data_IF_771325772906
#
_entry.id   IF_771325772906
#
_cell.length_a   1.000
_cell.length_b   1.000
_cell.length_c   1.000
_cell.angle_alpha   90.00
_cell.angle_beta   90.00
_cell.angle_gamma   90.00
#
_symmetry.space_group_name_H-M   'P 1'
#
loop_
_entity.id
_entity.type
_entity.pdbx_description
1 polymer ?
#
# COMPACT_ATOMS: atom_id res chain seq x y z
N UNK A 1 7.54 2.99 22.47
CA UNK A 1 7.80 4.49 23.16
C UNK A 1 8.56 4.74 22.39
N UNK A 2 8.91 5.79 21.58
CA UNK A 2 10.22 6.32 21.01
C UNK A 2 10.29 7.87 21.74
N UNK A 3 11.05 7.91 22.89
CA UNK A 3 11.47 8.62 24.08
C UNK A 3 12.01 10.04 23.26
N UNK A 4 13.11 9.92 22.26
CA UNK A 4 13.78 10.64 21.58
C UNK A 4 13.52 10.62 20.15
N UNK A 5 13.62 12.08 19.30
CA UNK A 5 13.23 12.67 17.85
C UNK A 5 11.91 12.59 17.76
N UNK A 6 11.50 12.46 16.38
CA UNK A 6 10.22 13.15 15.79
C UNK A 6 9.39 11.98 15.92
N UNK A 7 8.37 12.28 16.70
CA UNK A 7 7.17 10.93 16.57
C UNK A 7 6.68 11.09 15.57
N UNK A 8 5.91 9.35 15.58
CA UNK A 8 5.85 8.81 14.15
C UNK A 8 4.94 9.13 13.76
N UNK A 9 3.86 9.56 14.68
CA UNK A 9 2.49 10.16 14.31
C UNK A 9 2.79 11.32 13.60
N UNK A 10 3.54 12.13 13.95
CA UNK A 10 3.74 13.39 13.08
C UNK A 10 4.48 13.10 11.60
N UNK A 11 5.06 12.58 11.53
CA UNK A 11 5.82 12.24 10.26
C UNK A 11 4.13 11.47 9.37
N UNK A 12 3.50 10.35 9.98
CA UNK A 12 2.70 9.72 9.35
C UNK A 12 1.35 11.13 9.08
N UNK A 13 0.75 11.92 10.09
CA UNK A 13 0.14 12.98 9.73
C UNK A 13 0.57 13.63 8.72
N UNK A 14 1.85 14.23 8.60
CA UNK A 14 2.52 15.21 7.54
C UNK A 14 2.11 14.10 6.43
N UNK A 15 2.72 13.04 6.14
CA UNK A 15 2.50 12.04 4.69
C UNK A 15 0.48 12.50 4.06
N UNK A 16 -0.23 12.11 5.53
CA UNK A 16 -1.62 12.14 4.94
C UNK A 16 -2.25 13.38 5.06
N UNK A 17 -1.52 14.20 5.30
CA UNK A 17 -2.05 16.10 5.25
C UNK A 17 -1.49 16.23 3.38
N UNK A 18 -0.29 15.91 3.26
CA UNK A 18 0.44 15.55 1.64
C UNK A 18 -0.67 14.92 0.61
N UNK A 19 -1.37 14.01 1.19
CA UNK A 19 -2.13 12.82 0.06
C UNK A 19 -3.03 14.04 -0.16
N UNK A 20 -4.08 14.62 0.47
CA UNK A 20 -4.97 15.63 0.76
C UNK A 20 -4.64 16.76 0.12
N UNK A 21 -3.56 17.59 -0.25
CA UNK A 21 -2.70 18.52 -0.68
C UNK A 21 -2.55 18.33 -2.33
N UNK A 22 -2.11 17.14 -2.15
CA UNK A 22 -1.40 16.90 -3.86
C UNK A 22 -0.12 17.15 -4.40
N UNK A 23 0.61 17.19 -3.00
CA UNK A 23 2.07 17.76 -3.03
C UNK A 23 2.81 16.56 -2.97
N UNK A 24 4.20 16.67 -3.46
CA UNK A 24 4.84 15.93 -3.13
C UNK A 24 6.11 16.20 -1.86
N UNK A 25 6.68 15.22 -1.28
CA UNK A 25 7.83 15.66 -0.95
C UNK A 25 8.82 16.72 -0.84
N UNK A 26 9.48 16.40 -2.04
CA UNK A 26 10.49 17.04 -3.57
C UNK A 26 9.53 18.71 -3.21
N UNK A 27 8.23 19.32 -3.44
CA UNK A 27 7.76 20.44 -3.65
C UNK A 27 7.43 20.91 -2.38
N UNK A 28 7.23 20.35 -1.23
CA UNK A 28 7.08 20.93 -0.07
C UNK A 28 8.77 21.09 0.76
N UNK A 29 9.30 20.78 0.25
CA UNK A 29 11.03 20.87 0.76
C UNK A 29 11.15 21.95 -0.44
N UNK A 30 10.86 22.08 -1.29
CA UNK A 30 11.96 23.04 -2.66
C UNK A 30 11.44 23.95 -2.54
N UNK A 31 9.95 23.93 -2.98
CA UNK A 31 9.29 25.38 -3.99
C UNK A 31 8.35 25.84 -2.63
N UNK A 32 8.36 25.56 -1.67
CA UNK A 32 7.13 26.28 -0.35
C UNK A 32 8.04 27.01 0.52
N UNK A 33 9.71 26.57 0.51
CA UNK A 33 10.10 26.86 1.61
C UNK A 33 9.74 27.12 2.92
N UNK A 34 8.34 26.07 3.06
CA UNK A 34 8.17 26.07 4.31
C UNK A 34 8.98 25.07 4.88
N UNK A 35 9.44 25.20 6.17
CA UNK A 35 10.15 24.86 6.78
C UNK A 35 9.41 23.49 7.71
N UNK A 36 9.83 22.36 7.23
CA UNK A 36 9.33 20.75 7.50
C UNK A 36 9.58 20.73 8.90
N UNK A 37 8.76 20.19 9.61
CA UNK A 37 9.42 19.86 10.96
C UNK A 37 10.56 18.96 11.73
N UNK A 38 11.16 18.45 10.27
CA UNK A 38 12.04 17.32 10.17
C UNK A 38 12.94 16.86 9.04
N UNK A 39 13.81 16.83 9.23
CA UNK A 39 14.82 16.82 8.12
C UNK A 39 14.53 15.50 6.96
N UNK A 40 14.93 15.57 5.79
CA UNK A 40 14.28 14.67 4.83
C UNK A 40 14.52 13.00 4.95
N UNK A 41 15.41 13.28 5.39
CA UNK A 41 15.79 11.56 6.05
C UNK A 41 15.30 11.18 7.29
N UNK A 42 14.67 11.60 7.93
CA UNK A 42 13.35 10.99 8.98
C UNK A 42 12.58 10.66 7.88
N UNK A 43 12.06 11.54 7.10
CA UNK A 43 10.44 11.06 5.87
C UNK A 43 11.35 10.23 5.70
N UNK A 44 12.41 10.00 4.43
CA UNK A 44 12.90 8.61 3.85
C UNK A 44 12.61 7.10 4.59
N UNK A 45 13.61 7.41 6.10
CA UNK A 45 13.66 6.46 6.73
C UNK A 45 12.12 5.91 7.48
N UNK A 46 11.51 6.49 7.43
CA UNK A 46 10.00 6.24 8.05
C UNK A 46 9.23 5.62 6.79
N UNK A 47 9.03 6.30 5.25
CA UNK A 47 8.53 5.41 4.36
C UNK A 47 9.19 4.26 4.08
N UNK A 48 10.16 4.04 4.11
CA UNK A 48 11.62 2.83 3.85
C UNK A 48 11.24 1.95 4.70
N UNK A 49 10.42 2.28 6.02
CA UNK A 49 10.90 1.36 7.13
C UNK A 49 10.05 -0.25 7.07
N UNK A 50 10.64 -1.46 7.14
CA UNK A 50 10.21 -2.39 6.79
C UNK A 50 9.36 -2.80 8.05
N UNK A 51 9.55 -2.19 9.31
CA UNK A 51 9.00 -2.35 10.47
C UNK A 51 7.55 -2.18 10.42
N UNK A 52 6.97 -0.99 9.90
CA UNK A 52 5.71 -0.72 9.83
C UNK A 52 4.60 -1.94 9.23
N UNK A 53 3.52 -2.55 9.90
CA UNK A 53 2.82 -3.06 9.25
C UNK A 53 1.59 -2.64 8.35
N UNK A 54 2.03 -2.26 7.33
CA UNK A 54 0.58 -0.96 7.14
C UNK A 54 -0.88 -2.16 6.99
N UNK A 55 -0.45 -3.19 6.27
CA UNK A 55 -1.26 -3.74 6.20
C UNK A 55 -2.39 -3.67 7.13
N UNK A 56 -1.75 -4.10 8.53
CA UNK A 56 -2.70 -4.36 9.47
C UNK A 56 -3.10 -3.09 10.14
N UNK A 57 -2.37 -2.03 9.83
CA UNK A 57 -3.18 -0.82 9.99
C UNK A 57 -4.32 0.12 9.13
N UNK A 58 -4.31 -0.83 8.28
CA UNK A 58 -5.13 -0.38 7.08
C UNK A 58 -6.90 -0.87 7.57
N UNK A 59 -6.51 -2.71 7.65
CA UNK A 59 -7.39 -2.99 8.02
C UNK A 59 -8.27 -2.66 9.50
N UNK A 60 -7.73 -2.93 10.44
CA UNK A 60 -8.08 -2.17 11.78
C UNK A 60 -8.72 -0.42 11.48
N UNK A 61 -8.03 0.38 11.07
CA UNK A 61 -8.79 1.33 10.41
C UNK A 61 -10.11 1.53 10.04
N UNK A 62 -10.42 0.33 8.62
CA UNK A 62 -11.30 -0.07 8.05
C UNK A 62 -12.40 -0.59 9.04
N UNK A 63 -11.66 -1.44 9.87
CA UNK A 63 -12.83 -2.03 10.85
C UNK A 63 -13.30 -1.43 11.50
N UNK A 64 -13.03 -0.05 12.11
CA UNK A 64 -13.23 0.95 12.77
C UNK A 64 -13.79 1.77 12.16
N UNK A 65 -14.23 2.31 10.93
CA UNK A 65 -14.87 3.23 10.25
C UNK A 65 -15.96 2.23 9.65
N UNK A 66 -16.17 0.97 9.59
CA UNK A 66 -17.39 0.09 9.04
C UNK A 66 -17.65 0.03 9.81
N UNK A 67 -17.39 -0.41 11.43
CA UNK A 67 -17.87 -0.47 12.89
C UNK A 67 -18.90 0.60 13.33
N UNK A 68 -17.92 1.91 13.58
CA UNK A 68 -18.48 3.28 14.37
C UNK A 68 -19.27 3.90 13.45
N UNK A 69 -18.95 3.75 11.87
CA UNK A 69 -19.84 5.02 10.96
C UNK A 69 -20.85 4.53 10.11
N UNK A 70 -20.29 3.04 9.21
CA UNK A 70 -20.96 2.95 8.15
C UNK A 70 -21.98 1.81 8.55
N UNK A 71 -22.20 0.78 9.76
CA UNK A 71 -22.45 -0.27 10.06
C UNK A 71 -24.22 0.27 10.46
N UNK A 72 -24.07 1.50 11.53
CA UNK A 72 -24.74 1.67 12.16
C UNK A 72 -25.62 2.80 10.94
N UNK A 73 -25.21 3.07 9.86
CA UNK A 73 -25.95 3.95 8.43
C UNK A 73 -26.51 2.40 7.67
N UNK A 74 -26.14 1.58 7.57
CA UNK A 74 -26.68 0.35 6.55
C UNK A 74 -28.01 -0.12 6.83
N UNK A 75 -29.02 -0.04 6.29
CA UNK A 75 -30.61 -0.80 5.93
C UNK A 75 -30.38 -2.21 6.54
N UNK A 76 -31.14 -2.82 7.68
CA UNK A 76 -30.97 -4.19 7.62
C UNK A 76 -31.49 -5.15 6.90
N UNK A 77 -32.17 -4.67 6.04
CA UNK A 77 -32.02 -5.29 4.44
C UNK A 77 -30.79 -4.99 3.24
N UNK A 78 -29.96 -4.87 3.50
CA UNK A 78 -29.19 -4.60 3.02
C UNK A 78 -27.61 -5.84 3.63
N UNK A 79 -26.91 -6.22 2.14
CA UNK A 79 -26.24 -7.33 2.20
C UNK A 79 -25.00 -6.93 1.81
N UNK A 80 -24.01 -7.01 3.42
CA UNK A 80 -22.26 -6.64 3.10
C UNK A 80 -21.80 -7.90 2.41
N UNK A 81 -20.81 -7.45 1.75
CA UNK A 81 -20.11 -7.74 1.15
C UNK A 81 -18.76 -7.43 0.63
N UNK A 82 -17.52 -8.78 0.62
CA UNK A 82 -16.39 -7.86 0.13
C UNK A 82 -16.21 -8.60 -1.11
N UNK A 83 -15.48 -8.14 -1.84
CA UNK A 83 -15.35 -7.55 -3.21
C UNK A 83 -13.30 -7.39 -3.55
N UNK A 84 -13.37 -8.50 -4.21
CA UNK A 84 -11.70 -8.45 -4.73
C UNK A 84 -11.50 -8.30 -6.24
N UNK A 85 -10.49 -7.05 -5.67
CA UNK A 85 -10.14 -6.47 -7.51
C UNK A 85 -8.60 -6.32 -7.60
N UNK A 86 -8.41 -6.64 -9.02
CA UNK A 86 -7.20 -6.99 -9.13
C UNK A 86 -7.02 -6.06 -10.67
N UNK A 87 -5.72 -5.22 -10.23
CA UNK A 87 -5.62 -4.07 -10.85
C UNK A 87 -4.28 -3.79 -11.10
N UNK A 88 -4.09 -3.22 -11.73
CA UNK A 88 -2.26 -2.75 -12.51
C UNK A 88 -2.40 -1.53 -11.75
N UNK A 89 -1.41 -1.49 -11.29
CA UNK A 89 -0.20 -0.59 -10.22
C UNK A 89 1.29 0.53 -11.56
N UNK A 90 0.91 0.86 -12.30
CA UNK A 90 2.26 1.23 -13.66
C UNK A 90 2.62 1.84 -12.52
N UNK A 91 4.35 1.11 -13.20
CA UNK A 91 5.68 1.96 -12.91
C UNK A 91 6.23 2.44 -13.96
N UNK A 92 5.91 2.91 -15.47
CA UNK A 92 6.92 2.34 -16.39
C UNK A 92 8.18 3.37 -16.15
N UNK A 93 8.56 3.92 -15.77
CA UNK A 93 9.43 4.98 -15.17
C UNK A 93 10.40 4.54 -14.41
N UNK A 94 9.78 3.63 -13.51
CA UNK A 94 10.41 3.15 -12.45
C UNK A 94 11.84 2.19 -12.76
N UNK A 95 13.26 2.57 -12.26
CA UNK A 95 14.14 1.75 -12.73
C UNK A 95 14.72 0.94 -11.45
N UNK A 96 14.64 1.26 -10.07
CA UNK A 96 15.22 0.76 -9.05
C UNK A 96 13.96 0.12 -7.74
N UNK A 97 13.30 0.60 -8.47
CA UNK A 97 11.47 -0.18 -7.13
C UNK A 97 12.37 -2.31 -7.33
N UNK A 98 12.39 -2.20 -6.19
CA UNK A 98 12.26 -3.67 -6.11
C UNK A 98 11.44 -4.54 -6.20
N UNK A 99 11.55 -6.17 -7.32
CA UNK A 99 10.12 -6.49 -7.47
C UNK A 99 9.29 -6.07 -8.73
N UNK A 100 10.00 -4.69 -9.27
CA UNK A 100 9.34 -4.47 -10.71
C UNK A 100 9.21 -5.52 -11.60
N UNK A 101 8.43 -5.57 -12.27
CA UNK A 101 7.68 -6.80 -13.15
C UNK A 101 7.38 -6.08 -14.78
N UNK A 102 7.29 -6.75 -15.21
CA UNK A 102 6.78 -6.71 -17.06
C UNK A 102 5.50 -7.47 -16.59
N UNK A 103 4.31 -6.70 -16.88
CA UNK A 103 2.81 -7.18 -16.81
C UNK A 103 2.63 -7.15 -17.86
N UNK A 104 1.32 -7.87 -18.26
CA UNK A 104 0.73 -7.81 -19.39
C UNK A 104 -1.32 -7.17 -18.92
N UNK A 105 -1.27 -5.94 -19.27
CA UNK A 105 -2.32 -4.89 -19.06
C UNK A 105 -3.57 -5.61 -20.40
N UNK A 106 -4.29 -6.71 -19.67
CA UNK A 106 -5.49 -6.95 -20.67
C UNK A 106 -6.25 -5.98 -21.09
N UNK A 107 -6.52 -5.35 -20.54
CA UNK A 107 -7.64 -3.86 -21.02
C UNK A 107 -6.68 -2.66 -22.11
N UNK A 108 -5.43 -2.40 -21.89
CA UNK A 108 -4.83 -1.79 -23.05
C UNK A 108 -4.13 -2.78 -23.79
N UNK A 109 -4.38 -4.25 -23.86
CA UNK A 109 -3.62 -5.22 -24.65
C UNK A 109 -2.30 -4.91 -24.78
N UNK A 110 -1.02 -4.10 -23.87
CA UNK A 110 -0.14 -4.23 -23.76
C UNK A 110 0.70 -4.63 -22.66
N UNK A 111 2.05 -4.41 -22.78
CA UNK A 111 2.94 -4.97 -21.54
C UNK A 111 3.37 -3.73 -21.46
N UNK A 112 3.41 -3.82 -19.87
CA UNK A 112 3.82 -2.36 -18.49
C UNK A 112 4.32 -2.98 -17.69
N UNK A 113 5.34 -2.03 -17.00
CA UNK A 113 6.32 -2.00 -16.09
C UNK A 113 5.00 -2.00 -14.76
N UNK A 114 4.99 -2.49 -13.76
CA UNK A 114 4.36 -2.54 -12.36
C UNK A 114 4.10 -3.47 -11.40
N UNK A 115 2.78 -3.03 -11.11
CA UNK A 115 2.75 -4.54 -10.14
C UNK A 115 0.77 -4.70 -10.37
N UNK A 116 0.96 -5.93 -9.84
CA UNK A 116 -0.70 -6.07 -9.41
C UNK A 116 -1.01 -5.91 -8.43
N UNK A 117 -1.98 -5.05 -8.58
CA UNK A 117 -2.80 -4.80 -7.06
C UNK A 117 -3.86 -5.27 -6.83
N UNK A 118 -3.88 -6.10 -5.88
CA UNK A 118 -5.24 -7.10 -5.35
C UNK A 118 -5.44 -6.22 -4.38
N UNK A 119 -6.87 -5.45 -4.24
CA UNK A 119 -7.99 -4.38 -3.06
C UNK A 119 -8.73 -5.64 -2.70
N UNK A 120 -8.41 -5.69 -1.29
CA UNK A 120 -10.18 -6.10 -0.50
C UNK A 120 -10.97 -5.19 -0.19
N UNK A 121 -12.05 -4.97 -0.57
CA UNK A 121 -13.06 -3.74 -0.04
C UNK A 121 -13.97 -4.47 0.45
N UNK A 122 -14.82 -3.68 1.32
CA UNK A 122 -16.32 -4.15 2.05
C UNK A 122 -16.69 -3.15 1.24
N UNK A 123 -18.10 -3.59 1.27
CA UNK A 123 -19.53 -2.78 0.64
C UNK A 123 -20.77 -3.28 1.14
N UNK A 124 -21.61 -2.67 1.20
CA UNK A 124 -23.34 -2.57 1.83
C UNK A 124 -23.67 -2.18 0.56
N UNK A 125 -23.57 -2.23 -0.97
CA UNK A 125 -24.31 -1.71 -1.71
C UNK A 125 -24.02 -0.28 -1.83
N UNK A 126 -23.98 0.68 -1.02
CA UNK A 126 -24.29 1.94 -1.37
C UNK A 126 -22.85 2.34 -1.26
N UNK A 127 -21.94 2.12 0.22
CA UNK A 127 -20.73 2.89 0.18
C UNK A 127 -19.49 1.36 -0.33
N UNK A 128 -18.24 2.35 -0.50
CA UNK A 128 -17.11 1.12 -1.28
C UNK A 128 -16.00 1.70 -0.50
N UNK A 129 -15.51 0.39 1.06
CA UNK A 129 -14.25 0.39 1.44
C UNK A 129 -13.65 -0.43 1.61
N UNK A 130 -12.46 0.44 1.01
CA UNK A 130 -11.26 -0.40 1.06
C UNK A 130 -10.45 -0.95 2.44
N UNK A 131 -10.41 -1.90 2.17
CA UNK A 131 -9.94 -2.53 3.80
C UNK A 131 -8.77 -2.99 4.12
N UNK A 132 -8.37 -3.99 2.36
CA UNK A 132 -6.33 -4.17 2.81
C UNK A 132 -6.20 -4.60 1.05
N UNK A 133 -5.05 -4.08 0.81
CA UNK A 133 -4.31 -3.94 -0.52
C UNK A 133 -3.10 -4.95 -0.60
N UNK A 134 -2.17 -5.43 -1.57
CA UNK A 134 -1.21 -5.63 -1.77
C UNK A 134 -0.52 -5.57 -3.40
N UNK A 135 0.66 -5.48 -3.42
CA UNK A 135 1.03 -5.49 -4.40
C UNK A 135 1.58 -6.42 -4.69
N UNK A 136 1.61 -7.45 -5.81
CA UNK A 136 2.14 -8.53 -6.13
C UNK A 136 3.02 -8.35 -7.65
N UNK A 137 3.97 -9.02 -7.49
CA UNK A 137 5.11 -8.98 -8.59
C UNK A 137 4.80 -10.14 -9.37
N UNK A 138 5.47 -11.21 -9.88
CA UNK A 138 5.34 -12.29 -10.75
C UNK A 138 5.83 -13.42 -10.10
N UNK A 139 5.66 -14.16 -9.87
CA UNK A 139 6.33 -15.83 -9.62
C UNK A 139 7.34 -15.78 -10.37
N UNK A 140 7.67 -15.63 -11.78
CA UNK A 140 8.15 -16.02 -12.40
C UNK A 140 9.41 -15.08 -12.37
N UNK A 141 10.85 -14.97 -12.35
CA UNK A 141 11.90 -14.27 -12.18
C UNK A 141 11.94 -13.90 -13.30
N UNK A 142 12.10 -14.86 -14.56
CA UNK A 142 12.65 -13.89 -15.89
C UNK A 142 11.35 -12.47 -15.90
N UNK A 143 10.59 -12.75 -15.69
CA UNK A 143 9.51 -11.54 -15.74
C UNK A 143 9.81 -10.20 -14.90
N UNK A 144 10.78 -10.56 -13.88
CA UNK A 144 11.45 -9.29 -12.73
C UNK A 144 12.58 -8.77 -13.47
N UNK A 145 12.16 -7.11 -13.47
CA UNK A 145 13.35 -6.39 -13.69
C UNK A 145 14.38 -6.04 -12.84
N UNK A 146 14.24 -6.26 -11.42
CA UNK A 146 14.66 -6.54 -10.28
C UNK A 146 14.40 -7.47 -9.54
N UNK A 147 15.38 -7.84 -8.36
CA UNK A 147 14.97 -9.15 -7.49
C UNK A 147 14.45 -8.09 -6.28
N UNK A 148 14.29 -8.54 -5.09
CA UNK A 148 14.00 -8.30 -3.73
C UNK A 148 15.34 -7.82 -3.50
N UNK A 149 15.58 -6.50 -2.68
CA UNK A 149 16.78 -6.20 -1.82
C UNK A 149 16.71 -7.04 -0.71
N UNK A 150 18.28 -7.83 -0.92
CA UNK A 150 18.61 -8.70 0.47
C UNK A 150 18.77 -8.03 1.83
N UNK A 151 19.17 -6.98 1.63
CA UNK A 151 19.02 -5.88 2.47
C UNK A 151 18.22 -6.03 3.86
N UNK A 152 16.98 -6.43 3.44
CA UNK A 152 15.81 -6.28 4.34
C UNK A 152 15.69 -7.54 4.80
N UNK A 153 15.79 -8.08 6.26
CA UNK A 153 14.81 -9.11 7.07
C UNK A 153 13.80 -9.85 6.72
N UNK A 154 14.04 -10.86 6.79
CA UNK A 154 12.89 -11.10 5.92
C UNK A 154 11.74 -11.77 6.93
N UNK A 155 12.06 -11.75 8.14
CA UNK A 155 11.27 -11.51 9.07
C UNK A 155 10.15 -10.61 9.55
N UNK A 156 11.22 -9.58 9.07
CA UNK A 156 10.56 -8.19 9.43
C UNK A 156 9.10 -7.70 8.19
N UNK A 157 7.86 -7.34 8.68
CA UNK A 157 6.77 -6.81 7.93
C UNK A 157 6.73 -6.73 6.61
N UNK A 158 7.84 -5.67 6.08
CA UNK A 158 8.11 -5.48 4.60
C UNK A 158 9.33 -6.74 3.94
N UNK A 159 9.57 -7.57 5.25
CA UNK A 159 10.39 -8.86 4.36
C UNK A 159 9.35 -9.55 4.31
N UNK A 160 8.16 -10.04 5.10
CA UNK A 160 6.87 -10.49 4.61
C UNK A 160 6.40 -10.47 3.75
N UNK A 161 6.06 -9.18 3.16
CA UNK A 161 5.30 -8.46 2.16
C UNK A 161 5.75 -8.81 0.64
N UNK A 162 7.21 -8.91 0.56
CA UNK A 162 7.98 -8.81 -0.46
C UNK A 162 8.25 -10.67 -0.51
N UNK A 163 8.04 -11.51 0.00
CA UNK A 163 7.60 -12.99 0.08
C UNK A 163 5.89 -13.37 -0.98
N UNK A 164 5.33 -12.58 -0.05
CA UNK A 164 4.08 -12.85 -0.40
C UNK A 164 3.96 -12.60 -1.96
N UNK A 165 4.58 -11.59 -2.06
CA UNK A 165 4.30 -10.81 -3.62
C UNK A 165 5.36 -10.99 -4.54
N UNK A 166 5.28 -12.47 -4.44
CA UNK A 166 6.36 -13.38 -5.59
C UNK A 166 5.33 -14.97 -5.63
N UNK A 167 4.24 -14.69 -4.93
CA UNK A 167 3.26 -15.82 -4.42
C UNK A 167 2.21 -15.71 -5.95
N UNK A 168 1.39 -16.57 -6.45
CA UNK A 168 0.10 -16.52 -7.38
C UNK A 168 -0.84 -15.65 -6.48
N UNK A 169 -1.08 -14.90 -7.78
CA UNK A 169 -2.45 -14.21 -6.77
C UNK A 169 -3.44 -14.49 -6.35
N UNK A 170 -4.02 -16.34 -6.69
CA UNK A 170 -5.10 -16.85 -6.58
C UNK A 170 -4.93 -17.14 -4.65
N UNK A 171 -3.52 -17.70 -4.68
CA UNK A 171 -3.10 -17.83 -3.18
C UNK A 171 -2.93 -16.83 -1.90
N UNK A 172 -2.53 -15.55 -2.95
CA UNK A 172 -2.78 -14.57 -2.24
C UNK A 172 -4.08 -13.46 -1.87
N UNK A 173 -4.89 -13.89 -2.20
CA UNK A 173 -6.70 -13.75 -2.91
C UNK A 173 -7.06 -14.38 -1.05
N UNK A 174 -7.02 -15.71 -0.71
CA UNK A 174 -7.22 -16.06 -0.17
C UNK A 174 -6.52 -15.70 1.38
N UNK A 175 -5.18 -15.87 1.28
CA UNK A 175 -4.68 -14.70 2.21
C UNK A 175 -5.15 -13.21 3.18
N UNK A 176 -5.82 -12.80 2.02
CA UNK A 176 -6.60 -11.12 2.31
C UNK A 176 -7.60 -11.55 2.61
N UNK A 177 -8.66 -12.80 2.45
CA UNK A 177 -9.53 -13.17 2.96
C UNK A 177 -9.70 -13.06 4.57
N UNK A 178 -8.26 -13.97 5.08
CA UNK A 178 -7.87 -14.70 6.52
C UNK A 178 -7.77 -13.44 7.66
#
# INVERSE_FOLDING_TARGET
>A
YKLRGVPVLSIFLLVFRMVFQQRSVYTQMHLQRTAMPFGKDTFYRFMNSCRIHWRRFTTELAAAIIHATLAPLTQADRINVLILDDSIYHRPRSKKVGLLARLYDHAKKEFSYGFRMLTLCWSDGNTLLPVSHTLLSTENAKNRLREASRKVDARSNGGKQRKLAQQKATEVMLQLLQ
#
